data_IF_409864964700
#
_entry.id   IF_409864964700
#
_cell.length_a   1.000
_cell.length_b   1.000
_cell.length_c   1.000
_cell.angle_alpha   90.00
_cell.angle_beta   90.00
_cell.angle_gamma   90.00
#
_symmetry.space_group_name_H-M   'P 1'
#
loop_
_entity.id
_entity.type
_entity.pdbx_description
1 polymer ?
#
# COMPACT_ATOMS: atom_id res chain seq x y z
N UNK A 1 -1.80 -0.50 -12.30
CA UNK A 1 -2.39 1.22 -12.44
C UNK A 1 -3.66 -0.01 -11.96
N UNK A 2 -4.17 -1.19 -12.76
CA UNK A 2 -5.87 -2.12 -12.54
C UNK A 2 -5.43 -2.68 -11.27
N UNK A 3 -4.54 -3.20 -10.69
CA UNK A 3 -4.11 -3.29 -8.92
C UNK A 3 -4.49 -2.40 -7.91
N UNK A 4 -4.50 -0.99 -8.02
CA UNK A 4 -4.26 0.59 -8.00
C UNK A 4 -5.77 0.84 -7.56
N UNK A 5 -6.32 0.58 -8.93
CA UNK A 5 -7.94 0.75 -8.95
C UNK A 5 -8.65 0.10 -8.21
N UNK A 6 -8.83 -1.58 -8.22
CA UNK A 6 -9.49 -2.57 -7.38
C UNK A 6 -9.09 -2.05 -5.49
N UNK A 7 -7.85 -1.59 -5.46
CA UNK A 7 -7.01 -1.55 -3.87
C UNK A 7 -8.37 -0.16 -3.60
N UNK A 8 -7.93 0.76 -4.46
CA UNK A 8 -8.43 2.03 -4.14
C UNK A 8 -10.24 1.79 -3.43
N UNK A 9 -11.08 1.13 -4.86
CA UNK A 9 -12.34 0.66 -4.27
C UNK A 9 -12.71 -0.10 -3.35
N UNK A 10 -11.31 -1.03 -3.20
CA UNK A 10 -11.58 -1.84 -2.25
C UNK A 10 -12.07 -0.91 -0.91
N UNK A 11 -10.65 -0.08 -0.64
CA UNK A 11 -10.48 0.89 0.26
C UNK A 11 -11.74 2.07 0.65
N UNK A 12 -11.99 2.36 -0.41
CA UNK A 12 -13.39 3.31 -0.05
C UNK A 12 -14.44 2.94 -0.04
N UNK A 13 -14.61 1.39 -0.22
CA UNK A 13 -15.49 0.65 0.12
C UNK A 13 -15.74 0.02 1.89
N UNK A 14 -14.40 -0.36 2.30
CA UNK A 14 -13.87 -0.27 3.77
C UNK A 14 -13.93 1.10 4.54
N UNK A 15 -13.68 2.42 3.81
CA UNK A 15 -14.13 3.74 4.26
C UNK A 15 -15.53 3.94 5.06
N UNK A 16 -16.22 3.71 3.37
CA UNK A 16 -17.83 4.17 3.70
C UNK A 16 -18.60 2.94 4.37
N UNK A 17 -18.23 1.74 4.58
CA UNK A 17 -19.25 0.51 5.93
C UNK A 17 -18.19 1.32 7.07
N UNK A 18 -17.19 1.73 7.92
CA UNK A 18 -17.31 2.53 9.08
C UNK A 18 -17.63 3.46 9.39
N UNK A 19 -18.47 4.12 8.70
CA UNK A 19 -19.02 5.40 8.58
C UNK A 19 -20.08 5.33 9.67
N UNK A 20 -20.78 6.30 10.45
CA UNK A 20 -22.06 6.27 11.28
C UNK A 20 -23.01 6.70 10.11
N UNK A 21 -22.63 7.77 9.11
CA UNK A 21 -23.89 7.67 7.95
C UNK A 21 -23.23 7.93 6.67
N UNK A 22 -22.68 6.70 6.13
CA UNK A 22 -22.23 6.56 4.69
C UNK A 22 -23.04 7.50 3.91
N UNK A 23 -23.97 8.04 3.59
CA UNK A 23 -25.00 8.75 2.64
C UNK A 23 -24.41 10.21 3.10
N UNK A 24 -24.08 10.83 3.93
CA UNK A 24 -23.32 12.10 4.34
C UNK A 24 -22.03 12.10 3.84
N UNK A 25 -21.31 10.68 3.96
CA UNK A 25 -19.95 10.55 3.28
C UNK A 25 -19.90 10.71 1.49
N UNK A 26 -21.54 10.55 0.74
CA UNK A 26 -21.54 10.53 -0.60
C UNK A 26 -21.30 12.01 -0.78
N UNK A 27 -21.61 13.05 0.13
CA UNK A 27 -21.35 14.44 -0.40
C UNK A 27 -20.28 15.00 0.18
N UNK A 28 -19.15 14.16 0.59
CA UNK A 28 -17.85 14.62 1.07
C UNK A 28 -16.96 15.46 0.06
N UNK A 29 -16.97 15.86 -1.37
CA UNK A 29 -17.02 17.28 -1.77
C UNK A 29 -17.44 18.35 -1.37
N UNK A 30 -18.50 18.49 -0.52
CA UNK A 30 -19.27 19.80 -0.23
C UNK A 30 -19.31 19.76 1.21
N UNK A 31 -18.87 18.38 2.04
CA UNK A 31 -19.08 18.30 3.42
C UNK A 31 -17.76 18.41 4.37
N UNK A 32 -16.50 18.01 3.82
CA UNK A 32 -15.28 17.71 3.98
C UNK A 32 -14.60 18.93 3.61
N UNK A 33 -14.41 19.94 4.00
CA UNK A 33 -13.97 21.55 3.49
C UNK A 33 -12.87 22.03 4.50
N UNK A 34 -12.99 21.80 5.86
CA UNK A 34 -11.62 21.60 7.08
C UNK A 34 -10.51 21.36 6.71
N UNK A 35 -9.56 21.38 5.65
CA UNK A 35 -8.29 20.88 5.61
C UNK A 35 -7.13 20.97 6.95
N UNK A 36 -7.77 21.58 7.90
CA UNK A 36 -6.98 21.14 9.28
C UNK A 36 -7.16 19.93 9.86
N UNK A 37 -8.09 19.39 9.39
CA UNK A 37 -8.54 17.78 9.87
C UNK A 37 -7.30 16.96 8.83
N UNK A 38 -7.39 15.89 9.63
CA UNK A 38 -6.21 14.88 9.17
C UNK A 38 -7.22 13.89 8.30
N UNK A 39 -8.51 13.85 9.00
CA UNK A 39 -9.09 13.06 8.42
C UNK A 39 -9.82 14.06 6.87
N UNK A 40 -9.92 14.83 6.69
CA UNK A 40 -10.07 15.40 5.60
C UNK A 40 -9.00 15.66 4.69
N UNK A 41 -8.30 16.15 4.48
CA UNK A 41 -6.83 15.68 4.40
C UNK A 41 -6.40 14.20 3.76
N UNK A 42 -7.01 13.05 4.37
CA UNK A 42 -6.28 11.44 3.77
C UNK A 42 -8.08 11.20 2.56
N UNK A 43 -8.84 11.96 3.18
CA UNK A 43 -10.21 11.85 1.94
C UNK A 43 -9.70 12.33 0.70
N UNK A 44 -9.32 13.63 0.55
CA UNK A 44 -8.89 13.97 -0.96
C UNK A 44 -6.96 13.26 -1.17
N UNK A 45 -6.83 13.20 -0.61
CA UNK A 45 -5.75 12.19 -0.64
C UNK A 45 -6.07 10.92 -1.53
N UNK A 46 -6.72 10.03 -1.01
CA UNK A 46 -7.71 8.95 -1.53
C UNK A 46 -8.27 8.92 -2.69
N UNK A 47 -8.95 10.06 -2.86
CA UNK A 47 -9.96 10.24 -4.04
C UNK A 47 -8.92 10.67 -5.28
N UNK A 48 -8.09 11.96 -4.75
CA UNK A 48 -7.12 11.96 -5.66
C UNK A 48 -6.39 10.44 -5.94
N UNK A 49 -5.98 9.76 -5.74
CA UNK A 49 -4.94 8.74 -5.91
C UNK A 49 -6.36 7.53 -6.87
N UNK A 50 -7.19 7.40 -6.43
CA UNK A 50 -8.28 6.57 -7.00
C UNK A 50 -8.41 7.45 -8.66
N UNK A 51 -8.45 8.83 -8.87
CA UNK A 51 -8.78 9.25 -10.37
C UNK A 51 -7.61 9.19 -10.74
N UNK A 52 -6.41 9.48 -10.20
CA UNK A 52 -5.10 9.23 -11.07
C UNK A 52 -5.14 7.96 -12.04
N UNK A 53 -5.28 7.03 -10.69
CA UNK A 53 -4.99 5.40 -11.35
C UNK A 53 -6.36 4.87 -12.53
N UNK A 54 -7.67 5.62 -11.90
CA UNK A 54 -8.59 5.53 -12.55
C UNK A 54 -8.29 6.29 -14.27
N UNK A 55 -7.81 7.03 -14.09
CA UNK A 55 -7.15 8.15 -15.59
C UNK A 55 -6.35 7.41 -16.47
N UNK A 56 -5.33 6.80 -15.83
CA UNK A 56 -4.21 6.30 -16.20
C UNK A 56 -4.66 4.93 -16.44
N UNK A 57 -5.52 3.98 -15.90
CA UNK A 57 -6.17 2.82 -16.36
C UNK A 57 -7.19 3.18 -17.80
N UNK A 58 -7.43 4.18 -17.67
CA UNK A 58 -8.58 4.56 -18.76
C UNK A 58 -7.54 4.18 -20.33
N UNK A 59 -6.60 5.50 -20.01
CA UNK A 59 -5.45 5.66 -21.56
C UNK A 59 -4.71 4.40 -21.65
N UNK A 60 -4.92 3.17 -20.99
CA UNK A 60 -4.14 2.04 -20.91
C UNK A 60 -4.75 0.89 -21.45
N UNK A 61 -5.97 0.81 -21.15
CA UNK A 61 -6.53 -0.33 -21.34
C UNK A 61 -7.84 -0.02 -22.30
N UNK A 62 -8.32 1.70 -22.69
CA UNK A 62 -8.95 1.52 -23.87
C UNK A 62 -8.82 2.43 -24.97
N UNK A 63 -9.21 3.03 -25.75
CA UNK A 63 -9.39 3.68 -27.18
C UNK A 63 -8.38 3.36 -28.15
N UNK A 64 -7.76 3.69 -29.30
CA UNK A 64 -6.76 3.21 -30.06
C UNK A 64 -5.49 2.24 -29.97
N UNK A 65 -4.95 2.81 -28.98
CA UNK A 65 -3.56 2.04 -28.76
C UNK A 65 -4.29 1.18 -27.77
N UNK A 66 -5.07 0.61 -27.11
CA UNK A 66 -5.86 -0.71 -26.18
C UNK A 66 -6.23 -1.33 -26.23
N UNK A 67 -6.95 -1.00 -28.43
CA UNK A 67 -7.77 -1.85 -29.04
C UNK A 67 -6.60 -3.15 -29.49
N UNK A 68 -5.17 -2.21 -29.54
CA UNK A 68 -4.17 -3.51 -30.17
C UNK A 68 -3.67 -4.86 -29.27
N UNK A 69 -3.78 -5.84 -29.99
CA UNK A 69 -3.24 -7.06 -29.70
C UNK A 69 -2.56 -7.11 -28.48
N UNK A 70 -1.28 -6.03 -28.22
CA UNK A 70 -0.38 -6.27 -27.15
C UNK A 70 -0.89 -5.89 -25.86
N UNK A 71 -2.15 -5.64 -25.80
CA UNK A 71 -2.58 -5.30 -24.30
C UNK A 71 -2.59 -6.27 -23.50
N UNK A 72 -1.93 -6.03 -21.93
CA UNK A 72 -2.01 -7.47 -21.17
C UNK A 72 -2.64 -7.81 -20.37
N UNK A 73 -4.07 -7.03 -20.46
CA UNK A 73 -5.37 -7.31 -20.09
C UNK A 73 -6.38 -6.92 -20.77
N UNK A 74 -7.57 -8.85 -21.93
CA UNK A 74 -8.77 -8.14 -22.02
C UNK A 74 -10.00 -7.78 -21.11
N UNK A 75 -9.65 -8.19 -19.63
CA UNK A 75 -10.91 -8.49 -18.96
C UNK A 75 -11.43 -7.14 -18.55
N UNK A 76 -10.88 -6.19 -18.50
CA UNK A 76 -11.36 -5.23 -18.38
C UNK A 76 -12.12 -4.61 -19.28
N UNK A 77 -11.84 -4.74 -20.56
CA UNK A 77 -12.50 -4.51 -22.02
C UNK A 77 -13.55 -5.63 -22.27
N UNK A 78 -13.40 -6.53 -21.90
CA UNK A 78 -14.94 -8.03 -21.95
C UNK A 78 -16.01 -7.27 -21.13
N UNK A 79 -15.45 -7.05 -19.88
CA UNK A 79 -17.06 -6.41 -18.80
C UNK A 79 -17.62 -5.04 -19.80
N UNK A 80 -16.54 -4.21 -19.62
CA UNK A 80 -17.16 -3.19 -20.57
C UNK A 80 -17.93 -3.34 -21.73
N UNK A 81 -17.54 -4.09 -22.77
CA UNK A 81 -18.08 -4.77 -23.48
C UNK A 81 -20.07 -5.38 -23.85
N UNK A 82 -19.83 -5.90 -22.26
CA UNK A 82 -20.56 -6.79 -21.95
C UNK A 82 -21.95 -6.06 -21.31
N UNK A 83 -21.39 -4.41 -21.41
CA UNK A 83 -22.49 -3.42 -20.65
C UNK A 83 -22.25 -2.33 -22.27
N UNK A 84 -22.17 -2.61 -23.08
CA UNK A 84 -22.25 -1.82 -24.16
C UNK A 84 -21.52 -0.60 -24.35
N UNK A 85 -20.29 -0.14 -23.03
CA UNK A 85 -19.94 1.03 -22.89
C UNK A 85 -18.44 0.84 -23.66
N UNK A 86 -18.11 0.02 -24.83
CA UNK A 86 -16.55 -0.29 -25.25
C UNK A 86 -16.25 1.10 -26.54
N UNK A 87 -17.49 1.86 -26.76
CA UNK A 87 -17.71 2.80 -28.05
C UNK A 87 -17.68 4.14 -26.96
N UNK A 88 -18.10 4.19 -25.95
CA UNK A 88 -18.04 5.43 -24.86
C UNK A 88 -16.47 5.53 -24.30
N UNK A 89 -16.02 4.36 -23.99
CA UNK A 89 -15.01 4.16 -23.16
C UNK A 89 -13.62 4.59 -23.92
N UNK A 90 -13.66 3.88 -25.08
CA UNK A 90 -12.72 3.58 -26.59
C UNK A 90 -12.63 5.21 -26.90
N UNK A 91 -14.01 5.89 -26.91
CA UNK A 91 -13.84 7.21 -27.49
C UNK A 91 -13.29 8.71 -26.46
N UNK A 92 -13.78 8.33 -24.84
CA UNK A 92 -13.37 9.50 -24.17
C UNK A 92 -11.75 8.74 -23.90
N UNK A 93 -11.01 7.55 -23.81
CA UNK A 93 -9.73 7.62 -23.70
C UNK A 93 -9.14 8.20 -25.27
N UNK A 94 -9.27 8.67 -26.05
CA UNK A 94 -8.98 8.63 -27.26
C UNK A 94 -8.57 9.86 -27.62
N UNK A 95 -9.81 10.71 -26.62
CA UNK A 95 -10.05 12.05 -26.21
C UNK A 95 -9.58 13.11 -25.34
N UNK A 96 -9.00 11.95 -24.41
CA UNK A 96 -8.87 12.46 -23.00
C UNK A 96 -6.98 12.38 -22.92
N UNK A 97 -6.81 11.56 -23.87
CA UNK A 97 -5.51 10.60 -23.85
C UNK A 97 -3.97 12.32 -24.20
N UNK A 98 -3.16 11.88 -23.44
CA UNK A 98 -2.39 13.52 -23.70
C UNK A 98 -1.10 12.72 -24.32
N UNK A 99 -0.45 13.58 -25.16
CA UNK A 99 0.41 13.28 -25.99
C UNK A 99 1.57 12.68 -24.71
N UNK A 100 3.02 12.34 -25.41
CA UNK A 100 3.95 11.16 -24.37
C UNK A 100 4.54 12.19 -23.43
N UNK A 101 4.52 13.47 -23.40
CA UNK A 101 5.38 14.24 -22.57
C UNK A 101 4.11 14.38 -21.74
N UNK A 102 2.92 14.35 -22.15
CA UNK A 102 1.62 14.93 -20.72
C UNK A 102 1.44 13.32 -20.05
N UNK A 103 1.83 12.39 -20.77
CA UNK A 103 1.59 10.82 -20.19
C UNK A 103 2.69 10.99 -18.92
N UNK A 104 3.64 11.27 -19.31
CA UNK A 104 4.70 11.28 -18.18
C UNK A 104 4.53 12.44 -17.25
N UNK A 105 4.07 13.64 -17.20
CA UNK A 105 3.27 14.57 -16.13
C UNK A 105 2.51 14.07 -15.31
N UNK A 106 1.34 13.37 -16.10
CA UNK A 106 0.53 12.54 -15.21
C UNK A 106 0.94 11.59 -14.46
N UNK A 107 1.68 10.64 -14.89
CA UNK A 107 2.29 10.13 -13.80
C UNK A 107 3.26 10.35 -12.68
N UNK A 108 3.81 11.49 -12.90
CA UNK A 108 4.53 12.16 -11.91
C UNK A 108 3.77 13.14 -10.95
N UNK A 109 2.54 13.39 -11.32
CA UNK A 109 1.52 13.59 -10.42
C UNK A 109 0.86 13.12 -10.09
N UNK A 110 0.52 12.08 -10.07
CA UNK A 110 -0.27 10.94 -9.44
C UNK A 110 0.82 10.45 -8.79
N UNK A 111 1.98 10.44 -8.51
CA UNK A 111 3.03 9.90 -7.53
C UNK A 111 2.66 11.21 -6.46
N UNK A 112 2.69 12.08 -6.14
CA UNK A 112 2.08 13.04 -5.13
C UNK A 112 1.28 11.94 -4.25
N UNK A 113 0.03 12.12 -4.54
CA UNK A 113 -0.91 11.70 -4.38
C UNK A 113 -0.67 9.50 -3.50
N UNK A 114 -0.24 9.39 -4.34
CA UNK A 114 0.65 7.72 -3.74
C UNK A 114 1.41 8.06 -2.98
N UNK A 115 2.64 8.85 -2.51
CA UNK A 115 3.00 9.08 -1.65
C UNK A 115 2.19 9.54 -0.59
N UNK A 116 1.60 10.59 -0.96
CA UNK A 116 0.92 11.14 0.33
C UNK A 116 -0.35 10.52 1.45
N UNK A 117 -0.55 8.70 0.64
CA UNK A 117 -1.08 8.02 1.73
C UNK A 117 0.01 7.64 2.68
N UNK A 118 1.06 8.23 3.29
CA UNK A 118 1.57 8.30 4.47
C UNK A 118 1.11 9.01 5.60
N UNK A 119 0.06 10.09 4.96
CA UNK A 119 -0.44 10.51 5.81
C UNK A 119 -1.46 9.97 7.39
N UNK A 120 -1.69 8.60 6.82
CA UNK A 120 -2.33 7.63 8.32
C UNK A 120 -1.48 8.07 9.46
N UNK A 121 0.40 7.31 8.84
CA UNK A 121 1.25 7.65 9.99
C UNK A 121 1.22 9.10 10.65
N UNK A 122 1.22 10.03 9.71
CA UNK A 122 1.30 11.16 10.76
C UNK A 122 -0.26 11.37 11.43
N UNK A 123 -1.17 11.34 10.91
CA UNK A 123 -2.71 11.15 11.94
C UNK A 123 -2.48 10.51 13.08
N UNK A 124 -1.54 9.33 12.67
CA UNK A 124 -1.52 8.29 14.71
C UNK A 124 -0.75 9.38 14.93
N UNK A 125 0.57 9.91 14.41
CA UNK A 125 1.88 10.38 15.15
C UNK A 125 1.30 11.65 15.63
N UNK A 126 0.43 12.59 15.39
CA UNK A 126 -0.37 13.76 16.27
C UNK A 126 -0.46 13.74 17.41
N UNK A 127 -1.19 12.57 18.10
CA UNK A 127 -1.57 11.81 18.67
C UNK A 127 -0.43 12.01 20.03
N UNK A 128 0.08 12.80 20.81
CA UNK A 128 1.07 13.29 21.79
C UNK A 128 1.23 11.85 23.23
N UNK A 129 -0.12 12.10 23.12
CA UNK A 129 -0.88 11.32 24.78
C UNK A 129 -0.96 9.70 24.34
N UNK A 130 -0.88 9.22 23.25
CA UNK A 130 -0.13 7.85 22.74
C UNK A 130 1.05 7.48 22.53
N UNK A 131 1.98 7.13 23.53
CA UNK A 131 3.26 7.16 22.99
C UNK A 131 3.76 6.16 21.66
N UNK A 132 3.04 5.20 21.89
CA UNK A 132 3.11 4.12 20.52
C UNK A 132 3.11 4.84 19.08
N UNK A 133 1.86 5.68 19.39
CA UNK A 133 1.72 6.57 18.39
C UNK A 133 2.89 7.76 18.30
N UNK A 134 2.88 8.13 19.07
CA UNK A 134 3.46 9.72 19.38
C UNK A 134 5.40 9.46 18.59
N UNK A 135 5.26 9.30 17.45
CA UNK A 135 6.56 8.89 16.67
C UNK A 135 6.36 9.38 15.30
N UNK A 136 6.61 10.98 15.42
CA UNK A 136 6.68 11.73 13.58
C UNK A 136 7.53 11.27 12.68
N UNK A 137 8.50 10.43 12.90
CA UNK A 137 8.96 10.18 11.77
C UNK A 137 9.04 8.70 11.38
N UNK A 138 9.44 7.52 12.29
CA UNK A 138 9.52 6.40 12.34
C UNK A 138 7.67 5.66 11.66
N UNK A 139 6.87 6.08 12.94
CA UNK A 139 5.63 5.59 12.41
C UNK A 139 5.12 5.13 10.93
N UNK A 140 5.31 7.02 10.35
CA UNK A 140 4.26 7.12 9.00
C UNK A 140 6.01 6.91 7.87
N UNK A 141 6.91 6.57 8.31
CA UNK A 141 8.09 5.80 7.18
C UNK A 141 8.33 4.49 7.46
N UNK A 142 7.46 3.62 8.14
CA UNK A 142 7.04 2.35 8.47
C UNK A 142 6.01 1.69 7.65
N UNK A 143 4.60 2.77 7.89
CA UNK A 143 3.88 2.60 6.79
C UNK A 143 4.00 2.79 5.35
N UNK A 144 4.55 4.05 5.11
CA UNK A 144 4.98 4.27 3.37
C UNK A 144 5.69 3.19 3.10
N UNK A 145 7.33 2.76 3.52
CA UNK A 145 7.68 1.68 3.26
C UNK A 145 6.64 -0.13 3.30
N UNK A 146 5.99 -0.15 4.04
CA UNK A 146 5.32 -1.28 4.07
C UNK A 146 4.01 -1.52 2.97
N UNK A 147 3.15 -0.13 3.05
CA UNK A 147 2.71 -0.18 1.57
C UNK A 147 2.83 0.00 0.28
N UNK A 148 4.13 0.84 0.50
CA UNK A 148 4.54 0.39 -1.36
C UNK A 148 5.23 -0.92 -1.39
N UNK A 149 6.19 -1.55 -0.70
CA UNK A 149 6.56 -3.03 -0.89
C UNK A 149 4.97 -3.78 -1.17
N UNK A 150 4.18 -3.62 -0.16
CA UNK A 150 3.09 -4.55 -0.76
C UNK A 150 2.43 -4.77 -2.08
N UNK A 151 1.84 -2.73 -2.22
CA UNK A 151 1.65 -2.63 -3.38
C UNK A 151 2.46 -3.17 -4.42
N UNK A 152 3.70 -2.72 -4.70
CA UNK A 152 4.79 -3.19 -5.90
C UNK A 152 4.75 -4.62 -5.74
N UNK A 153 4.83 -5.48 -4.40
CA UNK A 153 4.81 -7.07 -4.61
C UNK A 153 3.23 -7.47 -5.00
N UNK A 154 2.30 -7.07 -5.17
CA UNK A 154 1.01 -7.19 -5.79
C UNK A 154 1.09 -7.69 -7.42
N UNK A 155 1.90 -6.10 -7.57
CA UNK A 155 1.93 -5.81 -8.84
C UNK A 155 2.83 -7.07 -9.22
N UNK A 156 4.39 -7.20 -9.14
CA UNK A 156 4.78 -8.28 -9.41
C UNK A 156 4.61 -9.83 -9.42
N UNK A 157 3.74 -9.78 -8.34
CA UNK A 157 3.19 -11.63 -7.91
C UNK A 157 2.01 -11.79 -8.96
N UNK A 158 1.20 -10.97 -9.31
CA UNK A 158 0.33 -10.83 -10.51
C UNK A 158 0.95 -11.10 -11.90
N UNK A 159 1.64 -10.18 -12.37
CA UNK A 159 2.66 -10.39 -13.21
C UNK A 159 3.34 -11.65 -13.13
N UNK A 160 3.67 -12.04 -12.23
CA UNK A 160 4.69 -13.53 -12.44
C UNK A 160 3.70 -14.57 -12.48
N UNK A 161 2.14 -14.59 -11.82
CA UNK A 161 1.50 -15.52 -12.56
C UNK A 161 0.79 -15.41 -13.51
N UNK A 162 0.47 -14.14 -14.51
CA UNK A 162 0.18 -14.28 -15.56
C UNK A 162 0.86 -14.36 -16.86
N UNK A 163 2.15 -13.86 -16.67
CA UNK A 163 3.61 -13.54 -17.23
C UNK A 163 4.64 -14.64 -17.66
N UNK A 164 4.75 -14.89 -16.16
CA UNK A 164 5.43 -15.75 -15.29
C UNK A 164 6.96 -15.56 -14.97
N UNK A 165 7.57 -15.69 -14.20
CA UNK A 165 8.57 -15.23 -13.72
C UNK A 165 9.84 -14.50 -14.16
N UNK A 166 10.19 -15.18 -14.96
CA UNK A 166 11.40 -15.16 -16.13
C UNK A 166 11.60 -13.69 -16.65
N UNK A 167 11.33 -12.84 -16.42
CA UNK A 167 11.39 -11.56 -16.62
C UNK A 167 11.83 -10.78 -16.07
N UNK A 168 13.18 -9.93 -16.49
CA UNK A 168 14.29 -9.45 -16.15
C UNK A 168 13.82 -8.21 -15.14
N UNK A 169 12.38 -7.62 -15.54
CA UNK A 169 11.86 -6.54 -15.37
C UNK A 169 11.21 -7.03 -13.68
N UNK A 170 10.81 -8.10 -13.51
CA UNK A 170 9.78 -9.36 -12.54
C UNK A 170 11.30 -9.05 -11.67
N UNK A 171 12.60 -9.43 -11.97
CA UNK A 171 13.14 -9.31 -10.68
C UNK A 171 14.13 -8.26 -10.46
N UNK A 172 14.25 -7.01 -10.68
CA UNK A 172 13.95 -5.59 -10.78
C UNK A 172 13.36 -5.34 -10.07
N UNK A 173 11.95 -5.64 -9.90
CA UNK A 173 10.98 -4.81 -9.02
C UNK A 173 10.92 -5.82 -7.78
N UNK A 174 11.32 -6.96 -8.09
CA UNK A 174 11.51 -7.96 -6.75
C UNK A 174 12.55 -7.16 -5.80
N UNK A 175 13.60 -6.65 -6.35
CA UNK A 175 14.73 -6.66 -5.79
C UNK A 175 14.34 -5.07 -4.93
N UNK A 176 13.13 -4.11 -5.80
CA UNK A 176 13.05 -3.13 -5.02
C UNK A 176 12.28 -3.36 -4.05
N UNK A 177 11.49 -3.90 -3.97
CA UNK A 177 10.39 -4.54 -2.87
C UNK A 177 11.39 -5.22 -1.71
N UNK A 178 12.27 -5.74 -2.10
CA UNK A 178 13.24 -6.68 -0.95
C UNK A 178 13.71 -5.03 0.06
N UNK A 179 14.50 -3.98 -1.08
CA UNK A 179 15.06 -2.85 -0.53
C UNK A 179 13.75 -2.22 0.42
N UNK A 180 12.68 -2.02 -0.08
CA UNK A 180 11.36 -0.88 0.85
C UNK A 180 11.52 -1.79 1.92
N UNK A 181 11.45 -3.48 2.09
CA UNK A 181 11.01 -4.41 3.36
C UNK A 181 12.46 -3.85 4.16
N UNK A 182 13.26 -4.27 3.88
CA UNK A 182 14.73 -4.19 4.52
C UNK A 182 14.74 -2.81 5.37
N UNK A 183 14.15 -1.68 4.47
CA UNK A 183 13.96 -0.03 5.27
C UNK A 183 13.04 -0.16 6.04
N UNK A 184 11.62 -0.63 5.63
CA UNK A 184 10.62 -0.97 7.03
C UNK A 184 11.26 -1.56 8.13
N UNK A 185 12.08 -2.58 8.29
CA UNK A 185 12.40 -3.92 9.38
C UNK A 185 13.11 -2.64 9.58
N UNK A 186 14.23 -1.82 9.06
CA UNK A 186 15.36 -1.18 9.79
C UNK A 186 14.74 0.08 10.70
N UNK A 187 13.45 0.28 9.83
CA UNK A 187 12.78 1.74 11.06
C UNK A 187 11.86 1.26 12.02
N UNK A 188 11.47 -0.46 11.99
CA UNK A 188 10.61 -1.21 12.66
C UNK A 188 11.83 -1.25 14.00
N UNK A 189 12.96 -1.89 13.72
CA UNK A 189 14.12 -1.87 14.55
C UNK A 189 14.50 -0.76 15.46
N UNK A 190 14.72 0.47 14.69
CA UNK A 190 14.99 1.64 15.65
C UNK A 190 13.48 2.01 16.33
N UNK A 191 12.76 1.70 16.21
CA UNK A 191 10.82 2.03 16.75
C UNK A 191 10.99 1.56 17.75
N UNK A 192 11.51 -0.12 17.58
CA UNK A 192 11.47 -1.02 18.66
C UNK A 192 12.40 -0.69 20.23
N UNK A 193 13.51 -0.33 19.66
CA UNK A 193 14.55 0.37 20.55
C UNK A 193 14.28 1.42 21.36
N UNK A 194 13.92 2.82 20.49
CA UNK A 194 13.29 3.55 21.47
C UNK A 194 12.09 3.43 22.51
N UNK A 195 11.02 2.64 21.79
CA UNK A 195 10.13 2.44 22.97
C UNK A 195 10.93 1.80 24.58
N UNK A 196 11.84 0.50 23.86
CA UNK A 196 12.23 0.08 25.16
C UNK A 196 12.96 0.79 26.14
N UNK A 197 13.43 1.71 25.36
CA UNK A 197 14.25 2.49 25.79
C UNK A 197 13.45 3.95 26.58
N UNK A 198 11.98 3.91 26.67
CA UNK A 198 11.16 4.72 27.58
C UNK A 198 10.77 4.29 29.05
N UNK A 199 10.97 5.23 29.33
CA UNK A 199 10.52 4.87 31.22
C UNK A 199 8.81 5.04 30.92
N UNK A 200 8.03 5.64 30.31
CA UNK A 200 6.74 5.79 30.07
C UNK A 200 6.03 4.73 31.08
N UNK A 201 5.12 4.40 31.64
CA UNK A 201 4.35 3.65 32.46
C UNK A 201 3.31 3.04 30.78
N UNK A 202 2.94 3.80 29.93
CA UNK A 202 1.75 3.39 28.96
C UNK A 202 2.82 2.65 27.86
N UNK A 203 3.57 3.34 27.74
CA UNK A 203 4.80 2.58 26.71
C UNK A 203 5.29 1.00 27.31
N UNK A 204 6.02 0.97 28.49
CA UNK A 204 5.83 -0.07 28.86
C UNK A 204 4.65 -0.87 29.05
N UNK A 205 3.15 -0.47 29.65
CA UNK A 205 2.16 -1.45 29.29
C UNK A 205 1.95 -1.87 27.90
N UNK A 206 2.10 -1.18 27.03
CA UNK A 206 1.96 -1.25 25.21
C UNK A 206 2.67 -2.26 25.14
N UNK A 207 4.38 -1.89 25.55
CA UNK A 207 5.26 -2.92 24.95
C UNK A 207 5.04 -4.92 25.56
N UNK A 208 4.71 -4.77 26.71
CA UNK A 208 4.15 -5.60 27.51
C UNK A 208 3.49 -6.66 26.49
N UNK A 209 1.55 -5.38 26.62
CA UNK A 209 0.89 -6.48 25.65
C UNK A 209 1.47 -6.44 24.08
N UNK A 210 1.97 -6.81 23.41
CA UNK A 210 2.82 -6.27 22.12
C UNK A 210 3.66 -7.88 22.60
N UNK A 211 4.25 -7.96 23.74
CA UNK A 211 5.42 -9.14 24.01
C UNK A 211 4.29 -10.22 24.36
N UNK A 212 4.09 -10.06 25.64
CA UNK A 212 3.30 -10.73 25.90
C UNK A 212 1.97 -11.46 26.20
N UNK A 213 1.47 -10.23 25.70
CA UNK A 213 -0.12 -10.12 25.06
C UNK A 213 -0.76 -10.83 24.22
N UNK A 214 -2.27 -10.59 23.69
CA UNK A 214 -3.11 -11.45 22.80
C UNK A 214 -2.33 -11.06 21.15
N UNK A 215 -1.36 -10.26 21.36
CA UNK A 215 -0.64 -9.19 19.91
C UNK A 215 0.63 -9.93 19.97
N UNK A 216 1.53 -10.72 20.32
CA UNK A 216 2.53 -11.45 20.12
C UNK A 216 2.39 -12.22 18.86
N UNK A 217 1.49 -12.77 19.04
CA UNK A 217 1.72 -13.52 17.23
C UNK A 217 1.66 -12.52 16.26
N UNK A 218 1.01 -11.38 16.55
CA UNK A 218 0.95 -10.71 15.33
C UNK A 218 1.65 -9.74 15.32
N UNK A 219 2.88 -9.97 16.12
CA UNK A 219 4.04 -8.95 16.11
C UNK A 219 4.95 -9.99 15.38
N UNK A 220 5.40 -10.97 15.20
CA UNK A 220 5.53 -12.03 15.45
C UNK A 220 5.64 -11.79 13.08
N UNK A 221 3.72 -12.36 13.11
CA UNK A 221 3.29 -11.86 11.77
C UNK A 221 4.05 -10.90 10.95
N UNK A 222 4.28 -10.03 11.65
CA UNK A 222 4.81 -8.86 11.24
C UNK A 222 6.31 -8.96 10.80
N UNK A 223 7.12 -9.11 11.80
CA UNK A 223 8.77 -9.30 11.68
C UNK A 223 8.83 -10.46 10.46
N UNK A 224 8.70 -11.73 10.83
CA UNK A 224 8.65 -12.70 9.67
C UNK A 224 8.26 -12.21 8.41
N UNK A 225 7.11 -12.41 8.08
CA UNK A 225 6.24 -11.97 7.00
C UNK A 225 6.85 -10.47 6.41
N UNK A 226 7.93 -9.41 6.92
CA UNK A 226 8.81 -9.03 6.11
C UNK A 226 10.16 -9.53 6.13
N UNK A 227 10.51 -10.47 6.70
CA UNK A 227 12.18 -10.23 7.03
C UNK A 227 12.05 -11.47 5.64
N UNK A 228 11.02 -12.78 5.98
CA UNK A 228 11.46 -13.84 4.95
C UNK A 228 10.84 -13.45 3.20
N UNK A 229 9.85 -12.75 3.00
CA UNK A 229 10.01 -12.11 1.58
C UNK A 229 11.27 -11.37 1.50
N UNK A 230 11.68 -10.49 2.29
CA UNK A 230 13.10 -9.62 1.60
C UNK A 230 14.11 -9.81 1.37
N UNK A 231 14.43 -11.29 2.25
CA UNK A 231 15.55 -12.23 1.75
C UNK A 231 14.91 -13.28 0.36
N UNK A 232 14.01 -13.76 0.47
CA UNK A 232 13.73 -14.38 -0.30
C UNK A 232 13.66 -13.84 -1.53
N UNK A 233 12.96 -12.60 -2.12
CA UNK A 233 13.15 -11.70 -3.25
C UNK A 233 14.37 -11.17 -3.58
N UNK A 234 15.19 -10.66 -2.42
CA UNK A 234 16.59 -10.17 -3.11
C UNK A 234 17.45 -11.51 -3.02
N UNK A 235 16.97 -12.09 -2.74
CA UNK A 235 17.72 -13.64 -3.54
C UNK A 235 17.13 -14.18 -4.94
N UNK A 236 15.81 -13.99 -5.26
CA UNK A 236 15.27 -14.32 -6.08
C UNK A 236 16.40 -12.84 -7.39
N UNK A 237 16.25 -12.42 -7.02
CA UNK A 237 16.37 -10.87 -7.71
C UNK A 237 17.79 -10.98 -8.50
N UNK A 238 18.78 -11.22 -7.04
CA UNK A 238 20.03 -11.46 -7.50
C UNK A 238 20.34 -12.71 -8.42
N UNK A 239 20.14 -13.62 -8.04
CA UNK A 239 20.12 -14.93 -8.95
C UNK A 239 19.80 -14.56 -10.70
N UNK A 240 18.79 -14.04 -10.14
CA UNK A 240 18.32 -13.90 -11.51
C UNK A 240 18.88 -12.58 -12.53
N UNK A 241 19.28 -11.91 -11.94
CA UNK A 241 20.15 -10.65 -12.61
C UNK A 241 21.45 -10.84 -12.74
N UNK A 242 22.47 -12.00 -11.67
CA UNK A 242 23.20 -12.63 -12.08
C UNK A 242 23.27 -13.34 -13.78
N UNK A 243 22.24 -13.61 -13.74
CA UNK A 243 21.69 -14.67 -15.43
C UNK A 243 22.02 -16.10 -14.63
N UNK A 244 21.78 -16.52 -13.29
CA UNK A 244 21.93 -17.96 -13.08
C UNK A 244 20.77 -18.71 -13.44
N UNK A 245 20.62 -19.74 -13.89
CA UNK A 245 19.39 -20.25 -14.55
C UNK A 245 18.63 -21.52 -12.94
N UNK A 246 18.37 -20.98 -12.11
CA UNK A 246 18.03 -21.45 -10.20
C UNK A 246 17.26 -22.09 -10.11
N UNK A 247 16.07 -21.14 -10.94
CA UNK A 247 14.74 -21.59 -10.35
C UNK A 247 13.79 -21.62 -11.90
N UNK A 248 13.98 -22.82 -11.93
CA UNK A 248 12.16 -23.84 -12.87
C UNK A 248 10.85 -23.18 -12.32
N UNK A 249 10.54 -22.19 -14.15
CA UNK A 249 9.70 -20.74 -13.85
C UNK A 249 8.43 -21.51 -12.68
N UNK A 250 7.76 -22.71 -12.69
CA UNK A 250 6.90 -22.81 -11.52
C UNK A 250 7.55 -22.44 -9.94
N UNK A 251 9.13 -22.83 -9.91
CA UNK A 251 9.04 -22.25 -8.84
C UNK A 251 9.54 -20.80 -8.22
N UNK A 252 10.11 -20.43 -9.05
CA UNK A 252 10.04 -18.66 -9.52
C UNK A 252 8.63 -18.10 -9.24
N UNK A 253 7.67 -18.60 -9.65
CA UNK A 253 6.20 -18.02 -9.12
C UNK A 253 5.71 -18.23 -7.92
N UNK A 254 5.94 -19.65 -7.54
CA UNK A 254 5.74 -19.85 -5.93
C UNK A 254 6.18 -18.70 -5.11
N UNK A 255 7.47 -18.57 -5.10
CA UNK A 255 8.59 -17.80 -4.10
C UNK A 255 7.98 -16.19 -4.39
N UNK A 256 7.40 -15.51 -5.68
CA UNK A 256 6.84 -14.47 -6.09
C UNK A 256 5.64 -14.25 -5.34
N UNK A 257 4.78 -15.36 -5.33
CA UNK A 257 3.44 -15.49 -5.11
C UNK A 257 3.73 -15.78 -4.05
N UNK A 258 4.11 -16.22 -2.77
CA UNK A 258 3.75 -16.58 -1.69
C UNK A 258 4.40 -15.43 -0.78
N UNK A 259 5.85 -15.11 -1.50
CA UNK A 259 6.64 -13.67 -1.08
C UNK A 259 5.06 -12.47 -0.90
N UNK A 260 4.43 -12.47 -1.72
CA UNK A 260 3.12 -11.34 -1.98
C UNK A 260 2.27 -11.58 -1.10
N UNK A 261 1.98 -12.97 -1.05
CA UNK A 261 1.15 -12.95 0.52
C UNK A 261 1.80 -12.45 1.64
N UNK A 262 2.90 -12.91 1.97
CA UNK A 262 3.59 -12.35 3.40
C UNK A 262 3.71 -11.35 3.28
N UNK A 263 3.77 -10.50 2.16
CA UNK A 263 4.02 -8.95 2.78
C UNK A 263 2.50 -8.30 2.81
N UNK A 264 1.97 -8.45 2.38
CA UNK A 264 0.57 -7.87 2.12
C UNK A 264 -0.11 -8.01 3.79
N UNK A 265 0.17 -9.54 4.14
CA UNK A 265 -0.56 -9.90 5.43
C UNK A 265 0.35 -9.17 6.40
N UNK A 266 1.38 -9.29 6.63
CA UNK A 266 2.80 -8.47 7.31
C UNK A 266 2.40 -7.04 7.39
N UNK A 267 2.38 -6.32 6.42
CA UNK A 267 1.95 -4.65 6.29
C UNK A 267 0.47 -4.76 6.91
N UNK A 268 -0.44 -5.23 6.47
CA UNK A 268 -1.68 -5.19 7.21
C UNK A 268 -1.82 -5.31 8.69
N UNK A 269 -0.88 -6.80 9.27
CA UNK A 269 -1.15 -6.73 10.40
C UNK A 269 -0.10 -5.74 11.21
N UNK A 270 1.20 -5.31 10.73
CA UNK A 270 1.52 -3.66 10.96
C UNK A 270 0.66 -2.70 11.76
N UNK A 271 -0.35 -2.58 10.67
CA UNK A 271 -1.88 -1.60 10.58
C UNK A 271 -2.82 -2.32 12.20
N UNK A 272 -2.91 -3.28 11.93
CA UNK A 272 -3.15 -3.95 13.37
C UNK A 272 -2.27 -3.71 14.63
N UNK A 273 -1.32 -4.34 14.75
CA UNK A 273 -0.55 -3.83 15.88
C UNK A 273 -0.12 -2.46 16.55
N UNK A 274 -0.04 -1.42 15.51
CA UNK A 274 0.18 -0.32 15.59
C UNK A 274 -1.00 0.40 16.45
N UNK A 275 -2.37 -0.13 15.81
CA UNK A 275 -3.70 0.73 16.28
C UNK A 275 -3.81 -0.32 17.48
N UNK A 276 -4.00 -1.45 17.87
CA UNK A 276 -4.62 -2.57 18.84
C UNK A 276 -3.44 -2.36 20.06
N UNK A 277 -2.18 -2.14 19.93
CA UNK A 277 -1.30 -2.29 20.87
C UNK A 277 -1.07 -1.29 21.57
N UNK A 278 -1.51 -0.03 21.32
CA UNK A 278 -1.78 1.22 21.68
C UNK A 278 -2.30 1.15 22.95
N UNK A 279 -1.75 1.31 24.19
CA UNK A 279 -2.49 1.85 25.42
C UNK A 279 -2.39 3.29 25.63
N UNK A 280 -4.15 3.41 25.81
CA UNK A 280 -4.42 5.08 25.79
C UNK A 280 -4.46 5.42 27.43
N UNK A 281 -3.57 6.46 27.72
CA UNK A 281 -3.30 6.77 29.66
C UNK A 281 -5.04 7.80 28.82
N UNK A 282 -6.10 8.17 29.78
CA UNK A 282 -7.25 8.93 30.00
C UNK A 282 -6.00 10.07 30.70
N UNK A 283 -6.40 11.42 29.81
CA UNK A 283 -5.63 12.95 30.78
C UNK A 283 -7.08 12.78 31.77
N UNK A 284 -6.31 11.81 32.91
CA UNK A 284 -6.54 12.56 34.10
C UNK A 284 -6.26 13.70 34.54
N UNK A 285 -7.11 14.52 35.07
CA UNK A 285 -6.80 15.53 35.33
C UNK A 285 -5.43 15.67 36.16
N UNK A 286 -4.41 16.56 36.40
CA UNK A 286 -3.52 16.64 37.44
C UNK A 286 -4.13 17.08 38.67
N UNK A 287 -4.38 16.33 39.32
CA UNK A 287 -5.26 16.89 40.71
C UNK A 287 -5.23 15.81 41.91
N UNK A 288 -4.25 15.05 41.72
CA UNK A 288 -4.01 15.05 43.68
C UNK A 288 -2.59 15.25 44.12
#
# INVERSE_FOLDING_TARGET
MLVAVAASAVAGVAILSHLADPLRALVFPFTLTNLGSWITRGTWILVALAVFATVQALWLLFGTEGARDSTPSRFPRRIAGAFGLLGFLDGLADRLRPGPAGRRVVALLGLVPALATVYTGFELATVWTVPLWDQPVLLPLSFLGSGLAAGVAVAVGLTAVFEGADSRTVAQYSGVVAVLLVGTLATLGVYWTRLGASDSLATVASVAGLQAGNLGLAVWTVALGLALPAVALLGFAALRLAGVPVLQRRAGTTVLVGSTLLVVVASFTLRVVVLYGAVKIPIGISGV
#
